data_IF_421005053417
#
_entry.id   IF_421005053417
#
_cell.length_a   1.000
_cell.length_b   1.000
_cell.length_c   1.000
_cell.angle_alpha   90.00
_cell.angle_beta   90.00
_cell.angle_gamma   90.00
#
_symmetry.space_group_name_H-M   'P 1'
#
loop_
_entity.id
_entity.type
_entity.pdbx_description
1 polymer ?
#
# COMPACT_ATOMS: atom_id res chain seq x y z
N UNK A 1 1.81 -30.04 6.29
CA UNK A 1 1.52 -29.41 5.14
C UNK A 1 1.54 -27.75 5.40
N UNK A 2 2.42 -27.34 4.97
CA UNK A 2 2.92 -25.59 4.76
C UNK A 2 2.06 -25.19 3.63
N UNK A 3 1.19 -24.10 3.94
CA UNK A 3 0.16 -23.49 3.31
C UNK A 3 0.76 -22.06 3.07
N UNK A 4 0.73 -21.84 1.92
CA UNK A 4 1.24 -20.40 1.14
C UNK A 4 0.04 -19.74 0.45
N UNK A 5 -0.55 -18.54 1.19
CA UNK A 5 -1.93 -18.16 0.46
C UNK A 5 -1.36 -18.30 -1.37
N UNK A 6 -0.23 -17.96 -1.76
CA UNK A 6 -0.62 -18.04 -3.36
C UNK A 6 1.06 -19.41 -3.34
N UNK A 7 1.00 -19.64 -4.84
CA UNK A 7 2.18 -20.42 -4.96
C UNK A 7 3.57 -19.61 -5.08
N UNK A 8 4.58 -20.31 -4.22
CA UNK A 8 5.78 -20.40 -4.21
C UNK A 8 6.43 -19.93 -5.48
N UNK A 9 7.41 -19.15 -5.69
CA UNK A 9 7.59 -18.89 -7.36
C UNK A 9 9.63 -19.06 -7.16
N UNK A 10 10.04 -18.75 -5.83
CA UNK A 10 11.29 -18.37 -5.86
C UNK A 10 12.08 -18.90 -4.34
N UNK A 11 13.16 -19.13 -3.95
CA UNK A 11 13.76 -19.10 -2.62
C UNK A 11 15.40 -19.08 -2.75
N UNK A 12 15.72 -18.01 -1.74
CA UNK A 12 17.20 -18.31 -1.87
C UNK A 12 17.42 -18.60 -0.68
N UNK A 13 18.97 -19.39 -0.53
CA UNK A 13 19.26 -20.33 0.67
C UNK A 13 20.57 -20.01 0.68
N UNK A 14 21.33 -19.35 1.27
CA UNK A 14 23.00 -19.16 1.39
C UNK A 14 22.80 -19.29 2.84
N UNK A 15 24.10 -20.11 3.14
CA UNK A 15 25.37 -20.10 4.05
C UNK A 15 26.68 -19.41 4.48
N UNK A 16 26.81 -18.06 4.37
CA UNK A 16 27.89 -17.27 3.74
C UNK A 16 27.81 -17.40 2.13
N UNK A 17 28.47 -17.64 1.52
CA UNK A 17 28.31 -17.60 0.17
C UNK A 17 28.22 -18.88 -0.50
N UNK A 18 27.81 -20.01 -0.05
CA UNK A 18 27.19 -21.20 0.00
C UNK A 18 25.96 -21.49 -0.34
N UNK A 19 25.38 -21.91 -1.52
CA UNK A 19 24.84 -21.88 -1.75
C UNK A 19 23.71 -23.59 -1.03
N UNK A 20 22.51 -23.42 -0.17
CA UNK A 20 21.90 -24.49 0.30
C UNK A 20 20.59 -25.09 -0.26
N UNK A 21 21.72 -26.33 -0.98
CA UNK A 21 20.38 -27.04 -2.14
C UNK A 21 19.34 -27.68 -1.63
N UNK A 22 18.19 -27.19 -1.59
CA UNK A 22 16.81 -28.12 -1.15
C UNK A 22 15.76 -27.84 -2.16
N UNK A 23 14.78 -28.26 -1.81
CA UNK A 23 13.08 -27.84 -2.30
C UNK A 23 12.36 -27.95 -1.42
N UNK A 24 11.32 -26.99 -1.53
CA UNK A 24 10.21 -26.81 -0.58
C UNK A 24 9.05 -25.69 -1.80
N UNK A 25 7.84 -26.91 -0.65
CA UNK A 25 6.39 -26.27 -1.91
C UNK A 25 6.85 -26.36 -3.43
N UNK A 26 7.67 -27.14 -3.99
CA UNK A 26 7.99 -27.30 -5.19
C UNK A 26 8.38 -26.40 -5.88
N UNK A 27 9.59 -25.68 -4.85
CA UNK A 27 10.42 -24.52 -5.39
C UNK A 27 11.74 -25.16 -5.01
N UNK A 28 12.82 -25.19 -6.71
CA UNK A 28 14.07 -25.43 -5.63
C UNK A 28 14.73 -24.08 -4.72
N UNK A 29 15.64 -24.09 -4.41
CA UNK A 29 16.75 -23.23 -3.68
C UNK A 29 17.43 -22.63 -4.60
N UNK A 30 17.56 -21.63 -4.37
CA UNK A 30 19.10 -20.76 -5.48
C UNK A 30 19.59 -19.38 -4.44
N UNK A 31 20.44 -18.55 -5.53
CA UNK A 31 21.03 -17.41 -4.85
C UNK A 31 20.06 -16.31 -5.61
N UNK A 32 19.19 -16.47 -6.28
CA UNK A 32 18.79 -15.23 -7.50
C UNK A 32 17.25 -14.95 -6.52
N UNK A 33 17.62 -13.70 -6.29
CA UNK A 33 16.43 -13.09 -5.15
C UNK A 33 15.60 -12.08 -6.57
N UNK A 34 14.14 -11.85 -6.21
CA UNK A 34 13.36 -10.76 -7.04
C UNK A 34 13.25 -9.40 -6.36
N UNK A 35 13.03 -8.68 -7.19
CA UNK A 35 12.94 -7.25 -7.43
C UNK A 35 11.60 -6.59 -6.95
N UNK A 36 11.33 -5.20 -7.16
CA UNK A 36 10.41 -4.40 -7.67
C UNK A 36 9.93 -5.09 -9.16
N UNK A 37 8.55 -5.08 -9.46
CA UNK A 37 7.88 -5.40 -10.31
C UNK A 37 8.05 -4.39 -11.50
N UNK A 38 7.80 -3.53 -11.37
CA UNK A 38 8.03 -1.94 -11.92
C UNK A 38 9.69 -1.76 -12.12
N UNK A 39 10.37 -1.99 -11.34
CA UNK A 39 11.82 -1.53 -11.78
C UNK A 39 12.65 -2.50 -12.94
N UNK A 40 13.27 -1.91 -13.76
CA UNK A 40 13.99 -2.34 -14.76
C UNK A 40 14.76 -3.56 -14.78
N UNK A 41 15.60 -3.61 -13.55
CA UNK A 41 16.01 -4.91 -13.27
C UNK A 41 14.92 -5.89 -12.10
N UNK A 42 14.40 -6.46 -12.20
CA UNK A 42 13.62 -7.34 -11.99
C UNK A 42 13.90 -8.67 -10.81
N UNK A 43 14.81 -9.35 -10.75
CA UNK A 43 15.78 -10.27 -10.46
C UNK A 43 17.02 -9.59 -10.10
N UNK A 44 17.50 -9.92 -8.79
CA UNK A 44 18.94 -10.13 -8.62
C UNK A 44 19.89 -11.53 -8.00
N UNK A 45 21.11 -11.65 -7.97
CA UNK A 45 22.04 -12.32 -7.60
C UNK A 45 22.99 -12.45 -6.26
N UNK A 46 22.36 -13.12 -5.28
CA UNK A 46 22.73 -12.54 -3.78
C UNK A 46 23.89 -14.08 -3.86
N UNK A 47 25.16 -12.85 -3.59
CA UNK A 47 26.63 -13.84 -3.44
C UNK A 47 26.73 -14.33 -2.16
N UNK A 48 26.52 -13.88 -1.25
CA UNK A 48 26.27 -13.85 0.41
C UNK A 48 25.32 -13.60 0.61
N UNK A 49 24.92 -14.34 1.94
CA UNK A 49 23.59 -15.07 2.85
C UNK A 49 23.46 -13.17 3.32
N UNK A 50 25.03 -12.66 3.54
CA UNK A 50 25.06 -10.99 4.42
C UNK A 50 24.85 -10.05 3.34
N UNK A 51 24.74 -10.47 1.91
CA UNK A 51 24.48 -9.49 0.85
C UNK A 51 23.03 -9.14 0.70
N UNK A 52 22.28 -10.17 1.25
CA UNK A 52 20.45 -9.86 0.58
C UNK A 52 20.06 -8.41 0.92
N UNK A 53 19.84 -8.15 2.46
CA UNK A 53 19.68 -6.87 2.84
C UNK A 53 19.95 -5.60 1.92
N UNK A 54 21.42 -5.24 1.88
CA UNK A 54 22.09 -4.43 0.72
C UNK A 54 21.64 -4.92 -0.49
N UNK A 55 21.16 -5.55 -1.40
CA UNK A 55 20.66 -6.23 -2.44
C UNK A 55 19.46 -5.64 -2.61
N UNK A 56 18.59 -6.04 -1.52
CA UNK A 56 17.24 -5.41 -1.44
C UNK A 56 16.98 -3.69 -1.00
N UNK A 57 17.67 -3.03 -0.01
CA UNK A 57 17.78 -1.91 -0.23
C UNK A 57 18.18 -1.36 -1.38
N UNK A 58 19.49 -1.77 -2.06
CA UNK A 58 19.88 -0.69 -3.20
C UNK A 58 18.81 -1.05 -3.79
N UNK A 59 17.51 -2.02 -4.25
CA UNK A 59 16.51 -1.56 -5.10
C UNK A 59 15.04 -0.93 -4.40
N UNK A 60 15.60 -0.44 -3.62
CA UNK A 60 14.82 0.57 -2.93
C UNK A 60 13.45 0.01 -2.25
N UNK A 61 13.81 -1.71 -1.46
CA UNK A 61 13.00 -2.60 -1.02
C UNK A 61 13.16 -2.49 0.82
N UNK A 62 12.31 -2.05 1.03
CA UNK A 62 12.64 -1.66 2.84
C UNK A 62 12.29 -2.97 3.54
N UNK A 63 13.15 -3.89 4.15
CA UNK A 63 12.58 -5.54 4.45
C UNK A 63 12.22 -4.90 5.60
N UNK A 64 12.75 -3.92 6.59
CA UNK A 64 11.90 -3.61 7.88
C UNK A 64 10.84 -2.85 8.09
N UNK A 65 9.98 -3.84 8.96
CA UNK A 65 8.16 -3.62 8.63
C UNK A 65 8.68 -2.16 9.64
N UNK A 66 8.86 -2.31 10.75
CA UNK A 66 8.64 -1.24 11.73
C UNK A 66 8.99 0.33 10.78
N UNK A 67 10.56 0.39 10.18
CA UNK A 67 10.83 0.94 9.53
C UNK A 67 10.29 1.32 8.30
N UNK A 68 9.09 0.51 7.66
CA UNK A 68 8.49 0.23 6.53
C UNK A 68 6.96 1.21 7.01
N UNK A 69 6.57 1.03 8.18
CA UNK A 69 5.37 1.73 8.68
C UNK A 69 5.57 3.19 8.86
N UNK A 70 6.79 3.14 9.46
CA UNK A 70 7.22 4.34 10.21
C UNK A 70 7.04 5.64 9.31
N UNK A 71 7.75 5.12 7.72
CA UNK A 71 7.93 5.65 6.62
C UNK A 71 6.42 6.60 5.91
N UNK A 72 5.77 5.39 5.73
CA UNK A 72 4.86 5.43 5.02
C UNK A 72 3.62 6.38 6.21
N UNK A 73 3.96 6.22 6.93
CA UNK A 73 3.34 7.12 8.25
C UNK A 73 3.51 8.75 7.92
N UNK A 74 5.02 8.46 7.98
CA UNK A 74 5.14 10.08 8.17
C UNK A 74 5.11 10.76 6.59
N UNK A 75 5.11 10.05 5.93
CA UNK A 75 5.45 10.93 4.30
C UNK A 75 3.22 11.08 4.00
N UNK A 76 2.57 10.17 4.48
CA UNK A 76 1.31 10.22 4.53
C UNK A 76 0.58 11.48 5.49
N UNK A 77 1.10 11.83 6.53
CA UNK A 77 1.23 12.88 7.49
C UNK A 77 1.44 14.36 6.77
N UNK A 78 2.75 14.31 6.18
CA UNK A 78 3.37 15.40 5.48
C UNK A 78 2.52 16.00 4.29
N UNK A 79 1.96 15.14 3.33
CA UNK A 79 0.76 15.16 2.51
C UNK A 79 -0.47 15.80 2.96
N UNK A 80 -0.73 15.04 3.97
CA UNK A 80 -2.12 15.55 4.62
C UNK A 80 -1.82 16.95 4.91
N UNK A 81 -0.95 17.27 5.77
CA UNK A 81 -0.42 18.57 6.48
C UNK A 81 -0.13 19.60 4.98
N UNK A 82 -0.24 19.05 4.03
CA UNK A 82 0.06 20.22 3.13
C UNK A 82 -1.34 20.54 2.15
N UNK A 83 -2.67 20.01 2.90
CA UNK A 83 -3.53 20.15 2.38
C UNK A 83 -4.52 20.84 3.85
N UNK A 84 -3.81 21.28 4.65
CA UNK A 84 -4.38 21.54 6.02
C UNK A 84 -5.08 20.42 6.93
N UNK A 85 -4.93 19.11 6.18
CA UNK A 85 -5.42 18.29 7.05
C UNK A 85 -4.72 17.46 7.41
N UNK A 86 -5.32 16.20 8.67
CA UNK A 86 -4.27 15.05 9.33
C UNK A 86 -4.53 13.83 9.12
N UNK A 87 -4.06 13.05 8.97
CA UNK A 87 -4.62 11.05 9.00
C UNK A 87 -4.75 10.68 10.30
N UNK A 88 -6.06 10.63 10.62
CA UNK A 88 -6.80 10.21 11.38
C UNK A 88 -6.37 8.98 12.35
N UNK A 89 -6.55 9.10 13.63
CA UNK A 89 -5.73 8.17 14.58
C UNK A 89 -6.35 6.82 14.24
N UNK A 90 -7.40 6.80 13.63
CA UNK A 90 -8.25 5.23 13.04
C UNK A 90 -7.40 4.97 12.34
N UNK A 91 -6.40 5.24 11.35
CA UNK A 91 -5.66 4.86 10.66
C UNK A 91 -4.50 4.55 10.44
N UNK A 92 -4.32 4.75 11.59
CA UNK A 92 -3.05 4.71 11.95
C UNK A 92 -1.84 3.01 12.85
N UNK A 93 -3.15 1.98 12.92
CA UNK A 93 -3.20 0.80 13.30
C UNK A 93 -3.54 -0.02 12.02
N UNK A 94 -4.19 -1.13 12.31
CA UNK A 94 -4.72 -2.15 11.12
C UNK A 94 -4.42 -1.34 9.71
N UNK A 95 -4.45 -0.62 9.25
CA UNK A 95 -4.65 -0.19 7.90
C UNK A 95 -3.17 0.20 7.68
N UNK A 96 -2.75 0.60 8.85
CA UNK A 96 -0.82 0.93 8.19
C UNK A 96 -0.30 -0.45 8.11
N UNK A 97 -1.08 -1.69 9.16
CA UNK A 97 -0.36 -2.37 8.81
C UNK A 97 -0.50 -3.05 7.89
N UNK A 98 -1.63 -3.16 7.39
CA UNK A 98 -1.90 -3.83 5.80
C UNK A 98 -1.53 -3.23 4.77
N UNK A 99 -1.15 -1.71 4.97
CA UNK A 99 -0.36 -1.44 3.69
C UNK A 99 0.74 -1.82 3.73
N UNK A 100 1.35 -1.67 4.53
CA UNK A 100 2.65 -1.97 4.87
C UNK A 100 3.06 -3.39 4.77
N UNK A 101 1.92 -3.93 4.59
CA UNK A 101 2.72 -5.45 3.90
C UNK A 101 2.22 -5.77 2.78
N UNK A 102 1.39 -5.05 2.11
CA UNK A 102 1.07 -5.06 0.72
C UNK A 102 2.22 -3.96 -0.29
N UNK A 103 3.28 -3.41 0.34
CA UNK A 103 3.77 -2.93 -0.40
C UNK A 103 5.21 -3.16 0.08
N UNK A 104 6.75 -2.76 -0.62
CA UNK A 104 7.69 -3.53 -0.22
C UNK A 104 8.77 -2.00 -0.35
N UNK A 105 8.35 -1.30 -1.23
CA UNK A 105 9.50 0.35 -1.40
C UNK A 105 7.96 1.45 -1.42
N UNK A 106 7.26 1.81 -0.37
CA UNK A 106 6.15 2.45 -0.53
C UNK A 106 6.15 4.01 -0.72
N UNK A 107 5.23 4.49 -1.97
CA UNK A 107 4.96 5.84 -2.74
C UNK A 107 3.88 6.47 -2.41
N UNK A 108 3.90 7.34 -0.87
CA UNK A 108 2.46 7.90 -1.08
C UNK A 108 2.05 8.95 -1.85
N UNK A 109 0.88 9.18 -2.50
CA UNK A 109 0.55 9.99 -2.85
C UNK A 109 -1.18 10.36 -2.93
N UNK A 110 -0.96 11.75 -3.23
CA UNK A 110 -2.08 12.65 -2.48
C UNK A 110 -3.63 12.97 -3.68
N UNK A 111 -4.56 12.07 -3.62
CA UNK A 111 -5.48 12.23 -4.41
C UNK A 111 -6.68 13.35 -4.03
N UNK A 112 -7.04 13.44 -4.76
CA UNK A 112 -8.75 14.46 -4.74
C UNK A 112 -10.15 13.79 -5.24
N UNK A 113 -11.25 13.97 -4.39
CA UNK A 113 -12.22 13.31 -5.21
C UNK A 113 -13.59 14.83 -5.01
N UNK A 114 -14.75 14.50 -5.87
CA UNK A 114 -15.37 15.82 -5.86
C UNK A 114 -16.44 15.53 -4.31
N UNK A 115 -16.08 16.95 -4.13
CA UNK A 115 -16.67 17.36 -3.21
C UNK A 115 -18.13 17.23 -2.16
N UNK A 116 -18.63 17.17 -3.55
CA UNK A 116 -20.38 16.71 -3.46
C UNK A 116 -20.78 15.62 -2.58
N UNK A 117 -19.68 14.59 -3.06
CA UNK A 117 -19.98 13.17 -1.80
C UNK A 117 -19.70 13.46 -0.76
N UNK A 118 -19.44 14.75 -0.30
CA UNK A 118 -19.69 14.93 1.35
C UNK A 118 -20.74 14.80 1.81
N UNK A 119 -21.75 14.90 0.99
CA UNK A 119 -23.11 14.75 0.85
C UNK A 119 -23.46 13.39 2.30
N UNK A 120 -23.33 12.62 1.83
CA UNK A 120 -22.54 11.06 2.11
C UNK A 120 -22.03 11.33 3.68
N UNK A 121 -22.41 10.41 4.52
CA UNK A 121 -22.19 9.92 5.89
C UNK A 121 -20.64 9.69 5.78
N UNK A 122 -20.61 10.44 6.99
CA UNK A 122 -18.79 10.13 6.76
C UNK A 122 -18.33 8.76 6.92
N UNK A 123 -18.90 7.74 7.81
CA UNK A 123 -18.70 6.43 7.82
C UNK A 123 -18.63 6.03 6.74
N UNK A 124 -19.20 6.37 6.20
CA UNK A 124 -19.71 5.44 4.55
C UNK A 124 -18.30 5.52 3.89
N UNK A 125 -18.47 6.94 3.33
CA UNK A 125 -17.10 6.85 2.38
C UNK A 125 -15.51 6.58 3.47
N UNK A 126 -15.04 6.71 4.65
CA UNK A 126 -14.13 5.96 5.24
C UNK A 126 -14.43 4.87 5.20
N UNK A 127 -15.52 3.71 5.04
CA UNK A 127 -15.52 2.78 4.90
C UNK A 127 -15.13 2.20 3.61
N UNK A 128 -15.42 2.87 2.45
CA UNK A 128 -15.58 2.70 1.13
C UNK A 128 -14.01 2.72 0.78
N UNK A 129 -13.21 3.74 1.47
CA UNK A 129 -11.52 4.12 1.29
C UNK A 129 -10.76 3.24 1.99
N UNK A 130 -11.26 2.99 3.27
CA UNK A 130 -10.37 1.87 3.84
C UNK A 130 -10.66 0.19 3.56
N UNK A 131 -11.61 -0.48 3.48
CA UNK A 131 -12.00 -1.79 2.80
C UNK A 131 -11.71 -2.04 1.37
N UNK A 132 -12.01 -1.18 0.62
CA UNK A 132 -12.11 -1.70 -0.82
C UNK A 132 -10.75 -1.05 -1.00
N UNK A 133 -10.10 -0.14 -0.79
CA UNK A 133 -8.85 0.69 -1.97
C UNK A 133 -7.68 0.92 -0.52
N UNK A 134 -7.83 0.44 0.47
CA UNK A 134 -6.91 0.93 1.40
C UNK A 134 -5.89 2.54 1.43
N UNK A 135 -6.91 3.67 1.55
CA UNK A 135 -6.64 4.26 1.21
C UNK A 135 -6.48 4.98 2.77
N UNK A 136 -5.46 6.11 3.41
CA UNK A 136 -6.06 6.63 4.12
C UNK A 136 -7.17 8.03 4.22
N UNK A 137 -7.93 8.13 4.92
CA UNK A 137 -8.96 9.36 4.84
C UNK A 137 -8.11 10.82 5.16
N UNK A 138 -7.96 11.70 5.09
CA UNK A 138 -7.78 13.12 5.41
C UNK A 138 -9.12 14.02 6.06
N UNK A 139 -8.43 14.21 7.34
CA UNK A 139 -9.81 15.04 8.24
C UNK A 139 -8.98 16.26 8.54
N UNK A 140 -9.80 17.09 8.90
CA UNK A 140 -9.41 18.63 9.66
C UNK A 140 -9.42 18.36 11.04
N UNK A 141 -8.70 19.44 11.93
CA UNK A 141 -8.12 19.81 12.77
C UNK A 141 -9.52 19.17 14.06
N UNK A 142 -10.81 19.39 13.59
CA UNK A 142 -12.11 19.43 14.15
C UNK A 142 -12.81 18.04 13.78
N UNK A 143 -11.98 16.99 13.00
CA UNK A 143 -12.28 15.79 12.54
C UNK A 143 -13.28 15.46 11.48
N UNK A 144 -13.65 16.59 10.75
CA UNK A 144 -14.72 16.78 9.85
C UNK A 144 -13.30 16.26 8.33
N UNK A 145 -14.02 15.70 7.50
CA UNK A 145 -13.50 14.95 6.31
C UNK A 145 -13.32 15.85 5.02
N UNK A 146 -12.07 15.93 4.66
CA UNK A 146 -11.81 16.65 3.91
C UNK A 146 -11.87 15.99 2.44
N UNK A 147 -11.90 16.31 1.30
CA UNK A 147 -12.06 15.58 0.03
C UNK A 147 -10.73 15.59 -0.33
N UNK A 148 -10.06 14.79 0.64
CA UNK A 148 -8.83 14.53 -0.22
C UNK A 148 -8.62 13.09 0.60
N UNK A 149 -7.62 12.47 0.05
CA UNK A 149 -6.92 10.51 0.77
C UNK A 149 -5.82 10.58 -0.47
N UNK A 150 -5.18 9.79 0.95
CA UNK A 150 -3.73 9.10 0.45
C UNK A 150 -3.58 7.84 -0.06
N UNK A 151 -3.11 7.46 -1.00
CA UNK A 151 -2.82 6.05 -1.50
C UNK A 151 -1.28 5.78 -1.42
N UNK A 152 -0.85 4.69 -1.60
CA UNK A 152 0.16 3.96 -1.52
C UNK A 152 0.91 3.31 -2.57
N UNK A 153 1.51 3.45 -3.32
CA UNK A 153 1.72 2.77 -4.49
C UNK A 153 3.43 2.29 -4.02
N UNK A 154 3.35 1.18 -4.91
CA UNK A 154 4.67 0.08 -4.70
C UNK A 154 6.01 0.37 -5.67
N UNK A 155 7.22 1.15 -5.33
CA UNK A 155 8.11 1.47 -6.33
C UNK A 155 8.12 2.78 -6.62
N UNK A 156 8.79 2.88 -7.79
CA UNK A 156 8.60 4.33 -8.84
C UNK A 156 7.45 4.06 -9.79
N UNK A 157 6.66 5.16 -9.41
CA UNK A 157 5.82 5.69 -10.12
C UNK A 157 5.93 6.88 -10.91
N UNK A 158 4.59 7.52 -11.52
CA UNK A 158 4.54 8.79 -12.37
C UNK A 158 3.06 9.06 -11.59
N UNK A 159 3.69 10.19 -10.45
CA UNK A 159 2.60 10.32 -9.88
C UNK A 159 0.99 10.68 -10.31
N UNK A 160 1.26 11.90 -11.34
CA UNK A 160 -0.20 12.15 -11.93
C UNK A 160 -0.78 10.78 -12.63
N UNK A 161 -0.06 9.86 -13.20
CA UNK A 161 -0.93 8.84 -13.40
C UNK A 161 -1.60 8.14 -12.62
N UNK A 162 -0.67 7.54 -11.80
CA UNK A 162 -1.31 7.03 -10.36
C UNK A 162 -2.48 7.59 -9.77
N UNK A 163 -2.50 9.17 -9.34
CA UNK A 163 -3.37 9.82 -8.91
C UNK A 163 -4.43 9.75 -9.71
N UNK A 164 -4.41 10.00 -11.09
CA UNK A 164 -6.08 10.28 -11.93
C UNK A 164 -6.39 8.41 -11.53
N UNK A 165 -5.64 7.75 -11.85
CA UNK A 165 -6.27 6.47 -12.03
C UNK A 165 -6.88 5.90 -10.53
N UNK A 166 -6.57 6.41 -8.98
CA UNK A 166 -6.98 6.51 -8.12
C UNK A 166 -8.39 6.81 -7.69
N UNK A 167 -8.36 8.54 -7.85
CA UNK A 167 -8.92 9.32 -8.12
C UNK A 167 -10.59 8.66 -8.76
N UNK A 168 -10.38 8.03 -10.43
CA UNK A 168 -10.90 7.44 -11.33
C UNK A 168 -11.64 6.50 -10.01
N UNK A 169 -11.18 5.35 -9.59
CA UNK A 169 -11.79 4.11 -8.86
C UNK A 169 -12.34 4.45 -7.49
N UNK A 170 -11.89 5.58 -6.65
CA UNK A 170 -13.00 6.16 -5.94
C UNK A 170 -14.20 6.69 -5.97
N UNK A 171 -14.08 7.34 -7.34
CA UNK A 171 -15.20 8.09 -7.88
C UNK A 171 -16.46 7.05 -7.82
N UNK A 172 -16.09 6.16 -8.84
CA UNK A 172 -16.80 4.85 -9.05
C UNK A 172 -17.26 4.20 -8.14
N UNK A 173 -16.42 3.98 -6.85
CA UNK A 173 -17.32 3.70 -5.56
C UNK A 173 -18.04 4.04 -4.88
N UNK A 174 -17.65 5.64 -4.95
CA UNK A 174 -18.76 6.40 -4.30
C UNK A 174 -19.89 6.97 -4.67
N UNK A 175 -19.75 6.71 -6.16
CA UNK A 175 -21.23 7.05 -6.98
C UNK A 175 -22.15 5.52 -6.58
N UNK A 176 -21.21 4.62 -6.67
CA UNK A 176 -22.02 3.25 -6.03
C UNK A 176 -22.83 3.50 -4.77
N UNK A 177 -21.99 3.65 -3.95
CA UNK A 177 -21.97 4.01 -2.78
C UNK A 177 -23.05 5.20 -2.23
N UNK A 178 -23.35 6.31 -3.38
CA UNK A 178 -25.03 7.18 -3.75
C UNK A 178 -25.97 6.75 -3.72
N UNK A 179 -25.92 5.36 -4.95
CA UNK A 179 -27.07 5.13 -5.32
C UNK A 179 -27.65 4.38 -4.48
N UNK A 180 -26.72 3.55 -3.51
CA UNK A 180 -27.31 2.57 -2.55
C UNK A 180 -27.56 3.00 -1.37
N UNK A 181 -26.98 4.61 -0.61
CA UNK A 181 -27.40 5.00 0.68
C UNK A 181 -29.16 5.41 -0.16
N UNK A 182 -29.33 6.47 -1.24
CA UNK A 182 -30.29 7.05 -2.01
C UNK A 182 -31.56 6.01 -2.02
N UNK A 183 -31.46 4.71 -2.35
CA UNK A 183 -32.22 4.05 -2.78
C UNK A 183 -32.90 3.10 -0.85
N UNK A 184 -32.02 2.95 0.21
CA UNK A 184 -32.13 2.41 1.25
C UNK A 184 -33.04 3.55 1.96
N UNK A 185 -32.54 5.51 2.10
CA UNK A 185 -33.77 6.00 2.48
C UNK A 185 -34.36 6.03 1.94
N UNK A 186 -35.08 5.70 0.85
CA UNK A 186 -36.23 5.78 -0.03
C UNK A 186 -37.54 4.41 0.39
N UNK A 187 -36.62 3.58 0.99
CA UNK A 187 -37.83 2.48 2.16
C UNK A 187 -37.77 2.46 3.23
N UNK A 188 -38.87 3.03 3.84
CA UNK A 188 -38.72 2.75 5.49
C UNK A 188 -38.29 1.71 6.27
#
# INVERSE_FOLDING_TARGET
EAAFSRPLRWLVALHGEQLVPFAALGVASGGETRLLRNADETSARVAAAADFEGVMSGAGIMLDMDTRRSAILKAAEDLAQSVGGVVPAGSKGDLLDEIANLVESPTPVLGTFDPDFLDLPKEVLIMVMRKHQRYFPVEDAEGKLLPYFITVANGAIDPPTVQAGNEAVLRARYEDARFFYKNDLARP
#
